data_IF_559687904176
#
_entry.id   IF_559687904176
#
_cell.length_a   1.000
_cell.length_b   1.000
_cell.length_c   1.000
_cell.angle_alpha   90.00
_cell.angle_beta   90.00
_cell.angle_gamma   90.00
#
_symmetry.space_group_name_H-M   'P 1'
#
loop_
_entity.id
_entity.type
_entity.pdbx_description
1 polymer ?
#
# COMPACT_ATOMS: atom_id res chain seq x y z
N UNK A 1 -27.09 -8.80 4.81
CA UNK A 1 -27.14 -7.67 4.47
C UNK A 1 -26.10 -6.93 4.44
N UNK A 2 -25.32 -6.47 3.62
CA UNK A 2 -24.12 -5.91 3.88
C UNK A 2 -23.03 -5.77 2.53
N UNK A 3 -23.73 -6.05 1.21
CA UNK A 3 -22.42 -5.60 0.37
C UNK A 3 -22.37 -4.56 0.36
N UNK A 4 -20.80 -4.27 0.63
CA UNK A 4 -20.09 -3.06 0.33
C UNK A 4 -19.67 -2.63 -0.96
N UNK A 5 -19.96 -2.23 -1.41
CA UNK A 5 -20.44 -1.50 -3.24
C UNK A 5 -18.65 -0.79 -2.87
N UNK A 6 -17.55 -1.78 -3.40
CA UNK A 6 -16.66 -0.88 -4.18
C UNK A 6 -16.66 -0.14 -4.91
N UNK A 7 -16.87 1.06 -5.15
CA UNK A 7 -16.94 2.03 -5.70
C UNK A 7 -15.91 1.77 -6.85
N UNK A 8 -17.20 2.16 -8.02
CA UNK A 8 -16.60 1.10 -9.21
C UNK A 8 -15.78 2.44 -10.70
N UNK A 9 -14.42 2.61 -10.06
CA UNK A 9 -13.20 2.81 -10.69
C UNK A 9 -11.72 2.07 -10.58
N UNK A 10 -12.03 1.09 -10.31
CA UNK A 10 -11.15 0.06 -10.76
C UNK A 10 -11.42 -1.16 -11.49
N UNK A 11 -11.68 -1.38 -12.83
CA UNK A 11 -11.80 -2.18 -13.68
C UNK A 11 -10.19 -2.87 -13.58
N UNK A 12 -10.10 -3.91 -13.82
CA UNK A 12 -8.61 -4.12 -13.84
C UNK A 12 -7.41 -4.30 -12.64
N UNK A 13 -8.04 -5.47 -11.65
CA UNK A 13 -7.60 -5.67 -10.50
C UNK A 13 -7.68 -7.43 -10.03
N UNK A 14 -7.59 -8.33 -11.39
CA UNK A 14 -7.21 -9.55 -11.17
C UNK A 14 -5.85 -10.25 -11.00
N UNK A 15 -5.22 -9.85 -9.13
CA UNK A 15 -4.14 -10.23 -9.13
C UNK A 15 -4.58 -11.11 -7.60
N UNK A 16 -4.42 -12.83 -8.11
CA UNK A 16 -5.10 -13.79 -7.33
C UNK A 16 -3.68 -14.50 -6.98
N UNK A 17 -2.24 -13.77 -7.10
CA UNK A 17 -1.10 -14.26 -6.65
C UNK A 17 0.03 -12.95 -6.24
N UNK A 18 -0.55 -11.81 -6.01
CA UNK A 18 -0.03 -10.72 -5.53
C UNK A 18 0.60 -10.21 -6.59
N UNK A 19 0.34 -10.27 -7.78
CA UNK A 19 0.97 -9.52 -8.89
C UNK A 19 -0.54 -8.29 -9.68
N UNK A 20 -0.05 -7.11 -9.66
CA UNK A 20 -0.74 -5.76 -10.24
C UNK A 20 -0.42 -5.15 -11.59
N UNK A 21 -1.27 -5.72 -12.22
CA UNK A 21 -1.24 -5.63 -14.05
C UNK A 21 -2.12 -3.58 -14.39
N UNK A 22 -1.30 -3.35 -14.18
CA UNK A 22 -1.62 -1.53 -14.62
C UNK A 22 -1.34 -1.58 -16.57
N UNK A 23 -2.36 -0.59 -17.24
CA UNK A 23 -2.76 -0.02 -18.38
C UNK A 23 -3.27 1.16 -18.41
N UNK A 24 -2.69 1.50 -19.77
CA UNK A 24 -3.18 3.00 -20.07
C UNK A 24 -2.78 3.81 -19.07
N UNK A 25 -3.32 5.10 -19.05
CA UNK A 25 -3.03 6.22 -18.53
C UNK A 25 -2.97 6.19 -16.83
N UNK A 26 -3.74 5.01 -15.86
CA UNK A 26 -3.16 4.67 -15.01
C UNK A 26 -1.54 4.37 -14.67
N UNK A 27 -0.85 3.89 -15.86
CA UNK A 27 0.41 3.60 -15.61
C UNK A 27 1.43 5.06 -15.02
N UNK A 28 0.58 6.23 -15.57
CA UNK A 28 1.72 7.63 -15.04
C UNK A 28 0.95 7.43 -13.36
N UNK A 29 0.17 7.01 -13.24
CA UNK A 29 -0.48 7.52 -11.83
C UNK A 29 0.17 6.48 -10.52
N UNK A 30 0.24 5.38 -11.29
CA UNK A 30 1.52 3.93 -10.59
C UNK A 30 2.52 4.55 -10.18
N UNK A 31 3.19 4.88 -11.39
CA UNK A 31 4.72 5.16 -11.83
C UNK A 31 5.10 6.64 -10.87
N UNK A 32 4.28 7.52 -10.84
CA UNK A 32 4.19 8.76 -9.88
C UNK A 32 4.10 8.51 -8.68
N UNK A 33 3.39 7.58 -8.38
CA UNK A 33 3.32 6.91 -6.48
C UNK A 33 4.71 6.21 -6.57
N UNK A 34 5.28 5.29 -7.39
CA UNK A 34 6.47 4.72 -6.82
C UNK A 34 7.72 5.26 -7.33
N UNK A 35 7.63 6.48 -7.23
CA UNK A 35 8.90 6.97 -8.01
C UNK A 35 9.18 7.85 -6.44
N UNK A 36 8.55 7.44 -5.40
CA UNK A 36 9.32 7.88 -4.08
C UNK A 36 10.33 6.45 -3.16
N UNK A 37 11.45 7.51 -2.93
CA UNK A 37 12.32 6.49 -2.18
C UNK A 37 11.51 5.92 -0.66
N UNK A 38 10.96 6.24 -0.11
CA UNK A 38 9.99 6.13 1.01
C UNK A 38 9.15 5.27 0.67
N UNK A 39 7.94 5.28 -0.07
CA UNK A 39 7.21 4.30 -0.42
C UNK A 39 7.63 3.47 -1.04
N UNK A 40 8.50 3.32 -1.63
CA UNK A 40 9.06 1.97 -2.28
C UNK A 40 9.83 1.36 -1.06
N UNK A 41 10.49 1.98 -0.04
CA UNK A 41 11.21 1.00 1.30
C UNK A 41 9.48 0.71 2.07
N UNK A 42 8.75 1.73 2.21
CA UNK A 42 7.50 0.98 3.35
C UNK A 42 6.87 -0.60 2.20
N UNK A 43 6.57 -0.35 1.15
CA UNK A 43 6.57 -1.69 0.34
C UNK A 43 7.58 -3.05 0.16
N UNK A 44 8.73 -2.77 0.32
CA UNK A 44 9.80 -3.95 0.60
C UNK A 44 9.80 -4.22 2.12
N UNK A 45 9.53 -3.41 3.27
CA UNK A 45 9.47 -3.44 4.47
C UNK A 45 7.68 -4.16 4.70
N UNK A 46 6.98 -4.16 4.29
CA UNK A 46 5.39 -4.51 4.16
C UNK A 46 4.79 -5.69 3.47
N UNK A 47 5.97 -6.11 2.66
CA UNK A 47 5.61 -7.28 1.54
C UNK A 47 5.08 -8.64 2.41
N UNK A 48 4.16 -9.49 2.27
CA UNK A 48 4.19 -10.46 3.06
C UNK A 48 4.12 -10.73 4.63
N UNK A 49 4.04 -9.32 5.41
CA UNK A 49 4.19 -9.31 6.47
C UNK A 49 3.22 -8.12 7.24
N UNK A 50 2.91 -8.30 8.66
CA UNK A 50 2.34 -7.07 9.23
C UNK A 50 3.54 -6.51 10.05
N UNK A 51 3.18 -5.06 10.04
CA UNK A 51 4.63 -4.10 10.60
C UNK A 51 3.65 -3.21 11.26
N UNK A 52 3.71 -2.90 12.34
CA UNK A 52 3.53 -1.95 13.12
C UNK A 52 4.08 -0.50 12.30
N UNK A 53 3.36 0.54 11.78
CA UNK A 53 3.42 1.89 11.46
C UNK A 53 4.54 2.56 12.30
N UNK A 54 4.40 2.54 13.20
CA UNK A 54 5.35 3.16 14.43
C UNK A 54 6.81 2.76 14.29
N UNK A 55 7.13 1.66 14.14
CA UNK A 55 8.23 0.71 14.48
C UNK A 55 8.78 1.18 12.76
N UNK A 56 7.62 0.72 12.03
CA UNK A 56 8.37 1.21 10.48
C UNK A 56 8.70 2.48 10.31
N UNK A 57 8.27 3.05 11.26
CA UNK A 57 8.81 4.92 11.03
C UNK A 57 10.29 4.85 11.28
N UNK A 58 10.61 4.38 12.14
CA UNK A 58 11.87 4.09 12.75
C UNK A 58 12.55 3.54 12.40
N UNK A 59 12.22 2.25 11.48
CA UNK A 59 13.13 1.15 10.47
C UNK A 59 13.69 1.90 8.97
N UNK A 60 12.57 3.00 8.91
CA UNK A 60 12.94 3.72 7.71
C UNK A 60 13.47 4.71 7.63
N UNK A 61 14.09 5.29 9.40
CA UNK A 61 14.28 6.59 9.83
C UNK A 61 13.27 7.47 8.88
N UNK A 62 12.07 8.06 9.36
CA UNK A 62 11.02 9.01 9.17
C UNK A 62 10.37 9.10 10.39
N UNK A 63 9.86 10.44 10.18
CA UNK A 63 8.74 10.88 11.29
C UNK A 63 7.50 9.92 11.05
N UNK A 64 6.83 9.45 12.24
CA UNK A 64 5.42 8.83 12.36
C UNK A 64 4.41 9.50 11.74
N UNK A 65 4.32 10.88 11.10
CA UNK A 65 3.46 11.43 10.70
C UNK A 65 3.71 11.61 9.23
N UNK A 66 5.04 11.87 8.36
CA UNK A 66 5.37 11.53 7.30
C UNK A 66 4.96 9.84 6.52
N UNK A 67 5.43 9.12 7.95
CA UNK A 67 5.20 7.88 7.14
C UNK A 67 3.64 7.00 7.02
N UNK A 68 3.09 8.00 7.68
CA UNK A 68 1.50 7.53 7.39
C UNK A 68 1.05 8.18 6.72
N UNK A 69 1.67 9.67 6.27
CA UNK A 69 0.99 10.00 5.10
C UNK A 69 1.64 9.63 4.07
N UNK A 70 2.65 8.66 3.58
CA UNK A 70 3.34 7.49 2.58
C UNK A 70 2.40 6.70 2.78
N UNK A 71 1.84 5.92 3.48
CA UNK A 71 0.98 4.86 3.63
C UNK A 71 -0.34 5.76 3.28
N UNK A 72 -0.67 6.26 3.09
CA UNK A 72 -2.17 6.99 3.06
C UNK A 72 -2.35 7.18 1.53
N UNK A 73 -1.34 7.40 0.44
CA UNK A 73 -1.17 7.33 -0.40
C UNK A 73 -1.18 6.11 -1.29
N UNK A 74 -0.07 5.12 -0.61
CA UNK A 74 -0.05 3.86 -1.20
C UNK A 74 -1.21 3.28 -1.07
N UNK A 75 -2.14 3.51 0.28
CA UNK A 75 -2.94 2.74 0.35
C UNK A 75 -4.77 3.03 -0.47
N UNK A 76 -4.17 4.48 -0.54
CA UNK A 76 -5.60 5.07 -1.99
C UNK A 76 -4.73 4.36 -3.06
N UNK A 77 -3.86 3.74 -3.81
CA UNK A 77 -3.29 3.40 -4.74
C UNK A 77 -3.32 1.52 -4.80
N UNK A 78 -4.24 1.14 -3.91
CA UNK A 78 -4.21 -0.52 -3.42
C UNK A 78 -3.22 -1.56 -2.93
N UNK A 79 -1.68 -0.06 -3.19
CA UNK A 79 -0.79 -1.29 -2.98
C UNK A 79 0.05 -1.40 -1.57
N UNK A 80 -0.63 -1.07 -0.65
CA UNK A 80 -1.00 -1.62 0.83
C UNK A 80 -2.39 -1.62 1.28
N UNK A 81 -2.91 -2.63 2.12
CA UNK A 81 -3.58 -2.48 2.92
C UNK A 81 -3.38 -1.52 4.61
N UNK A 82 -4.19 -1.04 5.46
CA UNK A 82 -3.46 -1.11 6.86
C UNK A 82 -5.12 -1.41 7.90
N UNK A 83 -4.80 -1.70 9.37
CA UNK A 83 -6.09 -2.40 10.14
C UNK A 83 -5.39 -1.33 11.58
N UNK A 84 -6.33 -1.39 11.62
CA UNK A 84 -6.13 -1.08 14.05
C UNK A 84 -6.01 -2.00 14.58
N UNK A 85 -5.30 -2.45 15.18
CA UNK A 85 -4.78 -3.54 16.29
C UNK A 85 -5.17 -3.26 17.88
N UNK A 86 -5.41 -3.69 18.61
CA UNK A 86 -4.77 -3.60 20.47
C UNK A 86 -3.47 -3.35 20.46
N UNK A 87 -3.04 -2.76 21.02
CA UNK A 87 -1.43 -2.77 21.52
C UNK A 87 -1.24 -2.41 23.13
N UNK A 88 0.44 -2.60 23.31
CA UNK A 88 0.13 -2.50 24.71
C UNK A 88 -0.17 -1.03 25.28
N UNK A 89 -0.10 -0.27 24.91
CA UNK A 89 -0.81 1.31 25.37
C UNK A 89 -1.36 1.50 24.03
N UNK A 90 -3.26 2.00 24.18
CA UNK A 90 -3.43 1.93 22.92
C UNK A 90 -3.91 0.89 21.85
N UNK A 91 -4.17 1.87 20.83
CA UNK A 91 -4.02 1.08 19.10
C UNK A 91 -3.06 1.19 19.09
N UNK A 92 -2.67 0.17 17.89
CA UNK A 92 -1.97 0.08 16.99
C UNK A 92 -1.99 0.23 15.41
N UNK A 93 -1.67 1.27 14.16
CA UNK A 93 -1.84 0.74 13.09
C UNK A 93 -0.86 -0.18 12.70
N UNK A 94 -1.29 -1.37 12.09
CA UNK A 94 -0.65 -2.54 11.23
C UNK A 94 -0.54 -2.24 9.69
N UNK A 95 0.46 -2.19 8.67
CA UNK A 95 0.67 -2.12 7.51
C UNK A 95 0.78 -3.31 7.12
N UNK A 96 0.82 -3.90 5.62
CA UNK A 96 0.64 -4.79 5.03
C UNK A 96 0.31 -4.49 3.61
N UNK A 97 1.57 -5.43 2.57
CA UNK A 97 1.30 -5.36 1.78
C UNK A 97 1.28 -6.98 0.94
N UNK A 98 0.23 -6.83 0.03
CA UNK A 98 0.45 -8.32 -1.11
C UNK A 98 0.85 -8.04 -2.11
N UNK A 99 1.51 -6.84 -2.72
CA UNK A 99 1.48 -6.68 -4.32
C UNK A 99 3.42 -6.92 -4.46
N UNK A 100 3.50 -8.15 -4.62
CA UNK A 100 5.09 -8.31 -5.11
C UNK A 100 5.68 -7.83 -6.52
N UNK A 101 4.67 -7.77 -7.16
CA UNK A 101 5.07 -7.34 -8.77
C UNK A 101 4.22 -6.94 -9.12
N UNK A 102 4.65 -5.75 -10.16
CA UNK A 102 3.57 -4.79 -11.21
C UNK A 102 4.27 -4.71 -12.40
N UNK A 103 3.14 -4.95 -13.03
CA UNK A 103 3.75 -4.67 -14.62
C UNK A 103 2.65 -3.65 -15.48
N UNK A 104 3.57 -3.02 -15.89
CA UNK A 104 2.88 -1.88 -16.90
C UNK A 104 2.74 -2.71 -18.38
N UNK A 105 1.72 -2.70 -18.96
CA UNK A 105 1.24 -2.96 -19.90
C UNK A 105 1.02 -1.89 -21.37
N UNK A 106 1.86 -1.79 -22.57
CA UNK A 106 1.75 -0.40 -22.97
C UNK A 106 0.91 -0.59 -24.25
N UNK A 107 -0.04 -1.64 -24.12
CA UNK A 107 -0.70 -2.17 -25.16
C UNK A 107 -1.88 -0.66 -25.91
#
# INVERSE_FOLDING_TARGET
MGILKVNNAMKSIEGGNGVLRVEGDKIIEIASILSSKTRLEILRRTLNTEVDVDELAKDINQSKANTSAQIRILEKAGLVKTIYKPGVRGVKKICTSNVREIIFVLK
#
